data_IF_912012949300
#
_entry.id   IF_912012949300
#
_cell.length_a   1.000
_cell.length_b   1.000
_cell.length_c   1.000
_cell.angle_alpha   90.00
_cell.angle_beta   90.00
_cell.angle_gamma   90.00
#
_symmetry.space_group_name_H-M   'P 1'
#
loop_
_entity.id
_entity.type
_entity.pdbx_description
1 polymer ?
#
# COMPACT_ATOMS: atom_id res chain seq x y z
N UNK A 1 21.08 -37.68 16.39
CA UNK A 1 20.81 -36.31 15.50
C UNK A 1 20.66 -35.18 16.08
N UNK A 2 21.12 -34.58 15.95
CA UNK A 2 21.27 -32.89 16.70
C UNK A 2 20.87 -31.91 16.15
N UNK A 3 19.56 -31.12 16.05
CA UNK A 3 18.83 -29.95 15.19
C UNK A 3 20.02 -29.16 15.09
N UNK A 4 20.43 -28.38 13.95
CA UNK A 4 21.04 -27.27 13.82
C UNK A 4 20.88 -25.81 14.60
N UNK A 5 19.71 -25.92 14.98
CA UNK A 5 19.76 -24.72 16.03
C UNK A 5 20.02 -25.48 17.57
N UNK A 6 20.69 -26.10 17.97
CA UNK A 6 20.49 -26.05 19.46
C UNK A 6 22.28 -26.97 19.55
N UNK A 7 22.61 -26.55 20.50
CA UNK A 7 23.99 -26.71 20.92
C UNK A 7 23.68 -27.68 22.11
N UNK A 8 24.79 -28.95 22.11
CA UNK A 8 24.36 -30.09 23.54
C UNK A 8 25.94 -29.84 24.30
N UNK A 9 25.82 -29.66 25.32
CA UNK A 9 26.85 -29.55 26.72
C UNK A 9 26.65 -30.55 27.87
N UNK A 10 27.85 -31.28 28.03
CA UNK A 10 27.42 -32.01 29.06
C UNK A 10 28.05 -31.26 30.26
N UNK A 11 27.45 -31.63 30.95
CA UNK A 11 27.22 -31.13 32.29
C UNK A 11 28.70 -31.73 33.19
N UNK A 12 29.92 -31.09 33.50
CA UNK A 12 30.71 -31.79 34.53
C UNK A 12 30.51 -32.29 35.80
N UNK A 13 31.10 -33.77 35.80
CA UNK A 13 30.86 -34.56 36.49
C UNK A 13 29.76 -35.25 36.52
N UNK A 14 28.60 -34.89 35.99
CA UNK A 14 27.40 -35.89 36.26
C UNK A 14 27.18 -36.43 34.26
N UNK A 15 26.02 -37.07 34.06
CA UNK A 15 25.73 -38.20 32.91
C UNK A 15 24.54 -36.94 32.27
N UNK A 16 24.25 -35.90 33.27
CA UNK A 16 23.07 -34.55 32.37
C UNK A 16 24.14 -34.26 31.31
N UNK A 17 22.77 -34.19 30.44
CA UNK A 17 23.32 -32.96 29.14
C UNK A 17 22.11 -32.50 28.91
N UNK A 18 23.18 -30.70 28.90
CA UNK A 18 22.11 -29.51 28.90
C UNK A 18 22.05 -29.28 26.87
N UNK A 19 21.34 -29.00 27.06
CA UNK A 19 20.35 -28.65 25.38
C UNK A 19 20.37 -27.55 25.31
N UNK A 20 20.76 -26.48 24.65
CA UNK A 20 20.37 -25.16 24.33
C UNK A 20 20.14 -24.49 22.89
N UNK A 21 19.54 -23.56 22.99
CA UNK A 21 19.26 -22.98 21.58
C UNK A 21 20.41 -22.29 21.17
N UNK A 22 20.73 -22.06 20.02
CA UNK A 22 22.45 -21.23 19.47
C UNK A 22 22.07 -19.77 19.59
N UNK A 23 22.85 -19.32 19.83
CA UNK A 23 22.22 -17.61 20.43
C UNK A 23 21.93 -17.14 18.95
N UNK A 24 22.89 -17.72 17.72
CA UNK A 24 22.30 -16.77 16.37
C UNK A 24 21.90 -17.88 15.03
N UNK A 25 21.46 -17.23 14.15
CA UNK A 25 21.07 -18.07 13.20
C UNK A 25 22.44 -19.27 12.93
N UNK A 26 22.60 -20.50 12.47
CA UNK A 26 23.75 -21.02 11.43
C UNK A 26 23.67 -20.37 10.20
N UNK A 27 25.26 -20.24 9.47
CA UNK A 27 25.50 -19.41 8.06
C UNK A 27 25.03 -21.18 7.54
N UNK A 28 24.72 -21.25 6.32
CA UNK A 28 25.13 -21.99 5.49
C UNK A 28 26.23 -21.39 4.86
N UNK A 29 27.47 -22.56 4.74
CA UNK A 29 28.02 -21.89 3.43
C UNK A 29 27.47 -21.61 1.93
N UNK A 30 26.52 -22.15 1.61
CA UNK A 30 26.47 -21.54 0.34
C UNK A 30 24.58 -20.45 0.39
N UNK A 31 24.68 -20.06 1.34
CA UNK A 31 24.14 -18.69 1.90
C UNK A 31 24.46 -17.50 1.22
N UNK A 32 23.93 -16.70 0.43
CA UNK A 32 24.21 -15.99 -0.68
C UNK A 32 24.68 -14.38 0.73
N UNK A 33 25.48 -13.88 0.65
CA UNK A 33 25.85 -12.48 0.90
C UNK A 33 24.82 -11.54 0.98
N UNK A 34 23.94 -11.45 0.09
CA UNK A 34 22.79 -10.17 0.18
C UNK A 34 21.47 -10.90 0.65
N UNK A 35 21.28 -12.21 1.33
CA UNK A 35 20.31 -12.76 2.20
C UNK A 35 20.32 -11.68 3.53
N UNK A 36 18.85 -11.36 3.67
CA UNK A 36 19.00 -10.37 5.18
C UNK A 36 19.42 -10.80 6.56
N UNK A 37 20.09 -11.69 6.14
CA UNK A 37 20.85 -12.39 7.63
C UNK A 37 19.99 -11.92 8.98
N UNK A 38 21.09 -10.49 8.92
CA UNK A 38 20.74 -10.23 10.25
C UNK A 38 19.36 -9.77 10.97
N UNK A 39 17.93 -9.82 9.70
CA UNK A 39 16.83 -9.26 9.97
C UNK A 39 16.49 -10.36 10.41
N UNK A 40 16.63 -11.64 10.04
CA UNK A 40 15.68 -13.00 10.12
C UNK A 40 16.31 -13.17 11.19
N UNK A 41 17.78 -13.18 11.65
CA UNK A 41 18.39 -13.61 13.11
C UNK A 41 18.16 -12.60 13.93
N UNK A 42 17.81 -11.54 13.96
CA UNK A 42 16.73 -10.90 15.26
C UNK A 42 15.05 -11.31 15.65
N UNK A 43 14.42 -11.76 14.38
CA UNK A 43 13.42 -12.73 14.54
C UNK A 43 13.67 -14.12 15.08
N UNK A 44 14.49 -15.00 15.01
CA UNK A 44 15.29 -16.42 15.36
C UNK A 44 15.66 -15.82 17.59
N UNK A 45 16.18 -14.40 17.46
CA UNK A 45 16.91 -14.02 18.85
C UNK A 45 15.66 -13.78 19.79
N UNK A 46 14.46 -13.24 18.93
CA UNK A 46 13.38 -12.74 19.67
C UNK A 46 12.11 -14.41 20.21
N UNK A 47 12.35 -15.29 19.21
CA UNK A 47 11.99 -16.80 19.09
C UNK A 47 12.83 -17.34 20.02
N UNK A 48 13.76 -17.04 20.73
CA UNK A 48 14.78 -17.88 21.47
C UNK A 48 14.06 -17.17 23.15
N UNK A 49 14.07 -15.99 22.98
CA UNK A 49 13.67 -15.28 24.35
C UNK A 49 12.48 -15.84 24.66
N UNK A 50 11.51 -16.66 23.82
CA UNK A 50 9.94 -16.96 24.44
C UNK A 50 9.80 -18.43 24.34
N UNK A 51 10.84 -19.26 24.35
CA UNK A 51 11.26 -20.65 23.96
C UNK A 51 10.86 -21.32 23.05
N UNK A 52 10.56 -20.25 21.36
CA UNK A 52 10.07 -20.53 20.77
C UNK A 52 10.83 -21.76 19.44
N UNK A 53 12.19 -22.14 19.66
CA UNK A 53 12.68 -22.67 18.88
C UNK A 53 12.35 -23.75 19.10
N UNK A 54 11.83 -24.56 20.27
CA UNK A 54 11.33 -25.73 20.26
C UNK A 54 10.11 -26.65 19.07
N UNK A 55 9.34 -25.51 18.59
CA UNK A 55 8.51 -25.46 17.74
C UNK A 55 8.87 -25.77 16.62
N UNK A 56 10.16 -26.21 16.29
CA UNK A 56 10.96 -26.95 15.07
C UNK A 56 11.75 -27.66 14.91
N UNK A 57 12.15 -28.31 14.40
CA UNK A 57 12.66 -29.73 14.05
C UNK A 57 14.09 -29.74 13.18
N UNK A 58 14.23 -28.52 13.19
CA UNK A 58 15.93 -28.54 11.83
C UNK A 58 16.87 -29.49 12.24
N UNK A 59 17.19 -30.67 11.35
CA UNK A 59 18.33 -31.25 11.14
C UNK A 59 19.60 -30.81 10.46
N UNK A 60 20.32 -31.26 9.87
CA UNK A 60 21.58 -31.20 9.36
C UNK A 60 21.17 -31.30 8.02
N UNK A 61 20.01 -31.03 7.16
CA UNK A 61 19.68 -30.95 5.98
C UNK A 61 19.30 -29.84 5.39
N UNK A 62 20.50 -28.81 4.32
CA UNK A 62 20.23 -27.55 3.84
C UNK A 62 18.77 -27.58 3.82
N UNK A 63 17.52 -28.32 2.87
CA UNK A 63 16.18 -28.47 2.74
C UNK A 63 15.81 -27.69 4.13
N UNK A 64 15.33 -28.52 5.26
CA UNK A 64 14.94 -28.30 6.68
C UNK A 64 15.19 -26.32 7.10
N UNK A 65 16.72 -26.53 6.89
CA UNK A 65 17.29 -25.26 7.16
C UNK A 65 16.45 -24.01 6.57
N UNK A 66 16.59 -24.48 5.38
CA UNK A 66 15.92 -23.07 3.95
C UNK A 66 14.45 -23.38 4.69
N UNK A 67 13.48 -24.61 4.96
CA UNK A 67 12.30 -24.12 5.25
C UNK A 67 11.61 -23.36 6.52
N UNK A 68 12.83 -23.56 7.87
CA UNK A 68 12.92 -22.63 8.69
C UNK A 68 12.87 -21.00 8.00
N UNK A 69 14.27 -20.78 7.73
CA UNK A 69 14.22 -19.71 7.27
C UNK A 69 13.54 -19.20 6.13
N UNK A 70 12.67 -19.78 5.90
CA UNK A 70 11.49 -19.50 4.61
C UNK A 70 10.32 -18.99 5.84
N UNK A 71 10.13 -19.84 7.05
CA UNK A 71 9.00 -18.96 8.41
C UNK A 71 9.77 -17.76 8.79
N UNK A 72 10.88 -17.46 8.58
CA UNK A 72 11.06 -16.65 9.16
C UNK A 72 11.03 -15.14 8.39
N UNK A 73 11.20 -15.63 7.11
CA UNK A 73 11.93 -14.42 5.36
C UNK A 73 9.85 -14.32 5.96
N UNK A 74 8.37 -15.15 5.77
CA UNK A 74 7.14 -14.65 6.07
C UNK A 74 6.75 -13.61 6.74
N UNK A 75 7.80 -13.63 8.38
CA UNK A 75 7.57 -12.84 9.33
C UNK A 75 7.80 -11.42 8.81
N UNK A 76 9.43 -11.23 7.77
CA UNK A 76 9.78 -10.22 7.76
C UNK A 76 9.29 -9.59 5.91
N UNK A 77 9.22 -10.30 5.19
CA UNK A 77 9.21 -9.88 4.19
C UNK A 77 7.30 -10.11 3.50
N UNK A 78 6.93 -11.38 3.74
CA UNK A 78 5.62 -12.32 3.60
C UNK A 78 4.21 -12.08 4.66
N UNK A 79 4.89 -10.42 5.71
CA UNK A 79 3.26 -10.39 6.63
C UNK A 79 2.33 -9.25 5.96
N UNK A 80 1.11 -9.44 6.44
CA UNK A 80 -0.13 -8.78 6.29
C UNK A 80 0.25 -7.21 7.00
N UNK A 81 0.82 -6.88 8.12
CA UNK A 81 0.96 -5.67 8.57
C UNK A 81 2.14 -4.73 8.03
N UNK A 82 2.96 -5.07 6.92
CA UNK A 82 3.70 -4.85 5.70
C UNK A 82 2.67 -3.86 5.02
N UNK A 83 1.45 -4.20 4.68
CA UNK A 83 0.54 -3.46 3.40
C UNK A 83 -0.47 -2.42 4.08
N UNK A 84 -0.66 -2.21 5.06
CA UNK A 84 -2.18 -1.42 5.52
C UNK A 84 -1.41 0.19 4.81
N UNK A 85 -0.30 0.65 4.98
CA UNK A 85 -0.38 2.19 5.18
C UNK A 85 0.12 2.40 3.44
N UNK A 86 0.02 1.07 2.40
CA UNK A 86 0.23 1.33 1.27
C UNK A 86 -1.24 1.27 0.45
N UNK A 87 -2.13 0.51 1.36
CA UNK A 87 -3.84 0.57 1.18
C UNK A 87 -4.52 2.17 1.36
N UNK A 88 -4.17 2.54 2.61
CA UNK A 88 -4.05 4.04 2.94
C UNK A 88 -3.58 5.11 2.33
N UNK A 89 -2.60 4.98 1.34
CA UNK A 89 -2.10 5.83 1.00
C UNK A 89 -2.79 6.39 -0.67
N UNK A 90 -3.05 5.12 -1.34
CA UNK A 90 -3.90 4.87 -2.45
C UNK A 90 -5.08 5.22 -2.48
N UNK A 91 -6.01 4.79 -1.19
CA UNK A 91 -7.19 5.21 -0.85
C UNK A 91 -7.17 6.53 -0.63
N UNK A 92 -6.54 7.65 -0.12
CA UNK A 92 -6.81 8.58 0.01
C UNK A 92 -6.05 9.44 -1.20
N UNK A 93 -5.14 8.75 -2.05
CA UNK A 93 -4.63 9.29 -3.16
C UNK A 93 -6.06 9.52 -4.22
N UNK A 94 -6.80 8.23 -4.08
CA UNK A 94 -8.16 8.34 -4.86
C UNK A 94 -8.90 9.77 -4.94
N UNK A 95 -9.83 10.30 -3.45
CA UNK A 95 -10.47 11.01 -2.72
C UNK A 95 -9.54 12.22 -3.36
N UNK A 96 -8.10 12.28 -3.35
CA UNK A 96 -7.43 13.66 -4.05
C UNK A 96 -7.95 13.79 -5.31
N UNK A 97 -7.59 12.60 -6.42
CA UNK A 97 -7.94 12.92 -7.58
C UNK A 97 -9.35 13.50 -8.00
N UNK A 98 -10.46 12.36 -7.24
CA UNK A 98 -11.60 12.75 -7.22
C UNK A 98 -11.84 14.53 -7.18
N UNK A 99 -11.01 15.46 -6.09
CA UNK A 99 -11.35 16.83 -5.91
C UNK A 99 -10.36 17.43 -7.13
N UNK A 100 -9.61 17.06 -7.18
CA UNK A 100 -8.45 17.75 -8.52
C UNK A 100 -8.82 17.50 -9.82
N UNK A 101 -9.64 16.02 -10.12
CA UNK A 101 -9.73 16.23 -11.13
C UNK A 101 -11.61 16.59 -12.36
N UNK A 102 -11.62 16.58 -10.94
CA UNK A 102 -13.65 17.23 -11.34
C UNK A 102 -13.55 18.33 -12.45
N UNK A 103 -13.82 18.17 -13.57
CA UNK A 103 -14.14 19.21 -14.84
C UNK A 103 -15.39 19.63 -14.67
N UNK A 104 -16.21 19.57 -13.82
CA UNK A 104 -17.63 19.99 -13.10
C UNK A 104 -17.24 21.54 -12.64
N UNK A 105 -17.91 22.64 -13.28
CA UNK A 105 -18.24 23.89 -12.08
C UNK A 105 -19.51 24.21 -11.65
N UNK A 106 -20.08 24.73 -10.61
CA UNK A 106 -20.88 24.82 -10.52
C UNK A 106 -21.24 26.15 -10.89
N UNK A 107 -22.43 27.02 -10.83
CA UNK A 107 -22.61 28.08 -11.13
C UNK A 107 -22.66 29.41 -10.16
N UNK A 108 -22.81 30.28 -10.33
CA UNK A 108 -22.51 31.16 -9.27
C UNK A 108 -23.63 31.11 -8.27
N UNK A 109 -23.00 30.81 -7.09
CA UNK A 109 -24.47 31.10 -5.48
C UNK A 109 -24.86 29.41 -5.86
N UNK A 110 -24.42 28.57 -6.42
CA UNK A 110 -25.57 27.36 -7.17
C UNK A 110 -24.33 26.58 -6.42
N UNK A 111 -25.39 25.28 -6.32
CA UNK A 111 -24.62 24.04 -5.67
C UNK A 111 -24.15 22.78 -6.84
N UNK A 112 -23.55 22.14 -7.23
CA UNK A 112 -23.55 21.08 -7.73
C UNK A 112 -22.59 19.70 -7.45
N UNK A 113 -23.58 18.62 -7.22
CA UNK A 113 -23.18 17.04 -6.30
C UNK A 113 -23.40 16.19 -7.24
N UNK A 114 -22.38 15.35 -6.92
CA UNK A 114 -22.02 14.17 -7.10
C UNK A 114 -22.14 12.95 -6.52
N UNK A 115 -22.26 11.82 -7.01
CA UNK A 115 -22.01 10.81 -6.55
C UNK A 115 -21.09 9.70 -7.48
N UNK A 116 -20.46 8.67 -6.46
CA UNK A 116 -19.67 7.63 -7.66
C UNK A 116 -19.24 6.65 -7.09
N UNK A 117 -18.77 5.48 -7.73
CA UNK A 117 -17.67 4.37 -7.91
C UNK A 117 -16.84 4.49 -7.79
N UNK A 118 -15.66 3.30 -7.21
CA UNK A 118 -14.08 3.78 -7.55
C UNK A 118 -13.82 2.36 -7.63
N UNK A 119 -12.46 2.01 -8.09
CA UNK A 119 -12.07 1.20 -8.16
C UNK A 119 -10.54 0.47 -8.52
N UNK A 120 -9.85 0.11 -8.05
CA UNK A 120 -8.38 0.08 -7.99
C UNK A 120 -8.02 -1.51 -7.95
N UNK A 121 -7.56 -2.12 -9.02
CA UNK A 121 -6.64 -3.35 -8.70
C UNK A 121 -5.30 -3.56 -9.27
N UNK A 122 -4.37 -3.87 -8.12
CA UNK A 122 -3.15 -3.88 -8.90
C UNK A 122 -2.46 -4.39 -7.74
N UNK A 123 -1.63 -3.97 -7.09
CA UNK A 123 -0.78 -4.94 -6.31
C UNK A 123 1.02 -4.78 -6.04
N UNK A 124 1.43 -5.37 -5.29
CA UNK A 124 3.02 -5.26 -4.75
C UNK A 124 3.83 -7.04 -5.53
N UNK A 125 4.27 -6.31 -6.12
CA UNK A 125 5.62 -7.61 -6.39
C UNK A 125 7.00 -7.39 -6.82
N UNK A 126 7.46 -6.86 -5.32
CA UNK A 126 9.16 -6.88 -4.97
C UNK A 126 9.89 -8.37 -4.71
N UNK A 127 10.53 -8.16 -5.10
CA UNK A 127 11.95 -9.30 -5.58
C UNK A 127 12.86 -9.20 -4.43
N UNK A 128 12.74 -9.34 -3.11
CA UNK A 128 14.06 -9.24 -2.63
C UNK A 128 15.40 -9.16 -2.27
N UNK A 129 14.64 -10.91 -2.81
CA UNK A 129 15.78 -12.37 -2.84
C UNK A 129 15.95 -12.45 -4.38
N UNK A 130 16.66 -12.25 -4.95
CA UNK A 130 16.54 -12.69 -6.48
C UNK A 130 16.08 -14.26 -6.62
N UNK A 131 15.28 -14.66 -7.41
CA UNK A 131 15.54 -16.05 -8.06
C UNK A 131 16.72 -17.02 -7.63
N UNK A 132 17.57 -18.39 -6.85
CA UNK A 132 18.45 -18.75 -7.20
C UNK A 132 18.97 -18.58 -5.63
N UNK A 133 18.75 -17.30 -4.92
CA UNK A 133 19.52 -17.02 -3.43
C UNK A 133 19.61 -18.46 -2.67
N UNK A 134 18.42 -19.24 -2.93
CA UNK A 134 18.68 -20.78 -2.15
C UNK A 134 18.93 -21.85 -3.06
N UNK A 135 19.32 -22.99 -2.57
CA UNK A 135 19.43 -24.21 -3.21
C UNK A 135 18.04 -24.70 -3.11
N UNK A 136 17.25 -24.62 -2.16
CA UNK A 136 15.98 -25.08 -1.85
C UNK A 136 14.80 -23.54 -2.12
N UNK A 137 14.02 -23.86 -2.36
CA UNK A 137 12.99 -23.08 -1.89
C UNK A 137 12.37 -22.79 -0.44
N UNK A 138 12.87 -22.00 -0.39
CA UNK A 138 12.49 -21.07 1.54
C UNK A 138 11.06 -20.48 1.22
N UNK A 139 10.41 -20.57 0.41
CA UNK A 139 9.17 -19.84 0.34
C UNK A 139 8.86 -18.69 -0.41
N UNK A 140 7.86 -17.75 0.07
CA UNK A 140 8.07 -16.64 -0.68
C UNK A 140 8.85 -15.57 -0.48
N UNK A 141 9.86 -15.69 -1.56
CA UNK A 141 11.21 -14.54 -1.21
C UNK A 141 10.96 -12.96 -1.89
N UNK A 142 9.78 -13.17 -2.63
CA UNK A 142 8.93 -12.02 -2.63
C UNK A 142 8.14 -11.57 -1.82
N UNK A 143 7.98 -9.72 -1.77
CA UNK A 143 6.46 -9.38 -1.37
C UNK A 143 5.78 -9.38 -2.75
N UNK A 144 5.10 -10.39 -2.24
CA UNK A 144 3.87 -10.53 -3.32
C UNK A 144 2.49 -10.83 -2.70
N UNK A 145 1.94 -8.94 -3.27
CA UNK A 145 0.43 -9.12 -2.91
C UNK A 145 -0.78 -8.87 -4.07
N UNK A 146 -2.12 -8.66 -4.06
CA UNK A 146 -2.68 -8.53 -5.08
C UNK A 146 -3.71 -7.75 -4.27
N UNK A 147 -3.69 -6.28 -4.41
CA UNK A 147 -4.60 -5.06 -4.05
C UNK A 147 -5.62 -4.62 -4.61
N UNK A 148 -6.77 -4.78 -4.14
CA UNK A 148 -8.15 -4.52 -4.84
C UNK A 148 -8.44 -3.23 -3.74
N UNK A 149 -9.00 -2.40 -3.86
CA UNK A 149 -9.61 -0.71 -3.70
C UNK A 149 -10.80 -0.71 -4.12
N UNK A 150 -11.95 -0.73 -3.22
CA UNK A 150 -13.63 -0.29 -4.28
C UNK A 150 -14.35 0.38 -3.29
N UNK A 151 -14.89 1.57 -4.27
CA UNK A 151 -15.82 2.49 -2.92
C UNK A 151 -16.69 3.13 -3.71
N UNK A 152 -16.76 4.11 -2.57
CA UNK A 152 -17.95 5.13 -2.92
C UNK A 152 -17.86 6.41 -2.55
N UNK A 153 -17.77 7.39 -3.04
CA UNK A 153 -18.15 9.48 -3.19
C UNK A 153 -19.09 9.80 -3.08
N UNK A 154 -19.33 10.80 -2.18
CA UNK A 154 -19.90 11.78 -2.33
C UNK A 154 -19.29 13.37 -2.43
N UNK A 155 -19.93 13.96 -3.75
CA UNK A 155 -18.72 15.60 -3.79
C UNK A 155 -19.85 16.48 -3.89
N UNK A 156 -19.65 17.54 -2.97
CA UNK A 156 -20.38 19.01 -3.48
C UNK A 156 -19.46 19.79 -3.21
N UNK A 157 -20.06 20.66 -4.32
CA UNK A 157 -19.41 22.06 -4.71
C UNK A 157 -20.10 23.14 -4.83
N UNK A 158 -19.94 24.06 -4.31
CA UNK A 158 -20.38 25.51 -4.15
C UNK A 158 -19.57 26.65 -5.22
N UNK A 159 -20.30 27.22 -5.89
CA UNK A 159 -19.92 28.57 -6.60
C UNK A 159 -20.28 29.92 -5.86
N UNK A 160 -18.99 30.27 -5.02
CA UNK A 160 -18.61 31.23 -3.99
C UNK A 160 -18.90 32.71 -4.96
N UNK A 161 -18.06 32.85 -5.85
CA UNK A 161 -17.89 33.55 -6.99
C UNK A 161 -17.28 32.95 -8.45
N UNK A 162 -17.49 33.64 -9.55
CA UNK A 162 -17.07 33.36 -10.72
C UNK A 162 -15.53 32.82 -10.78
N UNK A 163 -15.23 33.33 -9.71
CA UNK A 163 -13.47 32.35 -9.89
C UNK A 163 -13.18 31.87 -8.73
N UNK A 164 -14.46 31.32 -7.95
CA UNK A 164 -14.19 30.99 -6.83
C UNK A 164 -14.84 29.92 -6.17
N UNK A 165 -14.95 28.50 -6.16
CA UNK A 165 -15.45 27.59 -5.56
C UNK A 165 -15.24 26.79 -4.25
N UNK A 166 -15.92 26.48 -3.92
CA UNK A 166 -15.80 25.37 -2.03
C UNK A 166 -16.47 24.11 -2.54
N UNK A 167 -15.43 23.02 -2.12
CA UNK A 167 -15.82 21.65 -1.99
C UNK A 167 -15.54 21.10 -1.24
N UNK A 168 -16.80 19.69 -0.65
CA UNK A 168 -16.34 18.87 0.11
C UNK A 168 -16.35 17.40 -0.74
N UNK A 169 -15.58 16.73 0.43
CA UNK A 169 -15.77 15.21 -0.48
C UNK A 169 -15.91 14.29 0.58
N UNK A 170 -17.04 13.47 0.62
CA UNK A 170 -16.86 11.78 2.21
C UNK A 170 -16.82 10.65 0.85
N UNK A 171 -16.36 9.82 1.30
CA UNK A 171 -16.61 8.65 0.54
C UNK A 171 -15.80 7.42 2.03
N UNK A 172 -15.50 6.30 1.30
CA UNK A 172 -15.54 4.96 1.63
C UNK A 172 -14.94 3.93 0.88
N UNK A 173 -13.82 3.38 1.27
CA UNK A 173 -13.63 2.29 0.46
C UNK A 173 -13.26 0.88 1.39
N UNK A 174 -13.38 0.13 0.58
CA UNK A 174 -13.13 -1.16 1.20
C UNK A 174 -11.64 -1.60 0.74
N UNK A 175 -10.49 -1.94 1.08
CA UNK A 175 -9.25 -2.18 1.41
C UNK A 175 -9.00 -3.62 1.47
N UNK A 176 -8.24 -4.11 0.30
CA UNK A 176 -8.22 -5.98 0.41
C UNK A 176 -6.45 -6.01 -0.05
N UNK A 177 -5.24 -6.37 0.39
CA UNK A 177 -4.23 -7.16 -0.12
C UNK A 177 -4.14 -8.43 0.81
N UNK A 178 -4.35 -9.74 -0.55
CA UNK A 178 -4.11 -10.62 -0.68
C UNK A 178 -2.12 -11.23 -0.74
N UNK A 179 -1.93 -11.74 0.40
CA UNK A 179 -0.03 -12.20 0.23
C UNK A 179 -0.43 -13.57 -0.71
N UNK A 180 0.48 -13.81 -1.42
CA UNK A 180 0.87 -14.77 -2.60
C UNK A 180 1.24 -16.42 -1.38
N UNK A 181 2.08 -15.74 0.38
CA UNK A 181 1.78 -16.94 1.12
C UNK A 181 0.62 -17.33 2.27
N UNK A 182 -0.48 -16.76 1.83
CA UNK A 182 -1.74 -16.97 2.05
C UNK A 182 -2.30 -16.32 3.71
N UNK A 183 -1.25 -15.42 3.84
CA UNK A 183 -1.34 -14.04 4.85
C UNK A 183 -2.80 -12.89 4.07
N UNK A 184 -3.60 -12.67 4.74
CA UNK A 184 -4.14 -11.09 4.03
C UNK A 184 -4.36 -10.38 4.88
N UNK A 185 -4.70 -9.02 4.36
CA UNK A 185 -5.25 -8.02 5.29
C UNK A 185 -6.56 -7.26 4.47
N UNK A 186 -7.67 -7.24 4.67
CA UNK A 186 -8.72 -6.36 4.85
C UNK A 186 -8.88 -4.92 5.81
N UNK A 187 -9.61 -4.27 4.77
CA UNK A 187 -9.88 -2.67 5.64
C UNK A 187 -10.89 -2.23 5.65
N UNK A 188 -11.39 -1.30 5.84
CA UNK A 188 -12.93 -0.21 5.27
C UNK A 188 -11.68 1.17 5.86
N UNK A 189 -12.15 2.18 4.58
CA UNK A 189 -11.27 2.89 4.77
C UNK A 189 -12.88 4.26 5.24
N UNK A 190 -12.85 5.63 5.66
CA UNK A 190 -13.75 6.40 5.76
C UNK A 190 -12.99 8.36 5.65
N UNK A 191 -13.46 8.49 4.66
CA UNK A 191 -12.97 9.55 4.45
C UNK A 191 -13.59 10.56 4.14
N UNK A 192 -12.96 11.70 4.69
CA UNK A 192 -13.66 13.58 4.70
C UNK A 192 -12.63 14.41 4.06
N UNK A 193 -12.79 15.52 3.39
CA UNK A 193 -12.21 16.28 2.74
C UNK A 193 -12.56 17.67 2.50
N UNK A 194 -12.04 18.70 2.11
CA UNK A 194 -12.83 20.39 2.05
C UNK A 194 -11.53 20.53 1.03
N UNK A 195 -12.18 21.16 -0.02
CA UNK A 195 -10.78 22.18 -0.74
C UNK A 195 -11.64 23.21 -1.30
N UNK A 196 -10.66 24.18 -2.22
CA UNK A 196 -11.05 25.04 -2.73
C UNK A 196 -10.77 25.09 -4.14
N UNK A 197 -11.39 26.04 -5.23
CA UNK A 197 -11.06 25.95 -6.52
C UNK A 197 -11.34 27.43 -7.19
N UNK A 198 -9.59 28.16 -7.06
CA UNK A 198 -9.28 29.19 -8.05
C UNK A 198 -9.39 28.80 -9.33
N UNK A 199 -10.49 30.22 -10.34
CA UNK A 199 -9.98 30.43 -11.36
C UNK A 199 -9.39 31.48 -11.56
N UNK A 200 -8.09 31.71 -12.70
CA UNK A 200 -7.23 32.19 -12.81
C UNK A 200 -7.29 32.52 -14.44
N UNK A 201 -7.65 33.35 -15.26
CA UNK A 201 -8.40 32.66 -16.57
C UNK A 201 -8.16 31.59 -16.82
N UNK A 202 -7.45 30.41 -18.10
CA UNK A 202 -7.29 29.33 -17.80
C UNK A 202 -6.96 28.26 -16.76
N UNK A 203 -6.15 29.19 -15.94
CA UNK A 203 -6.03 28.76 -14.85
C UNK A 203 -7.14 28.37 -13.82
N UNK A 204 -6.69 26.65 -12.96
CA UNK A 204 -7.50 26.37 -11.86
C UNK A 204 -6.72 26.13 -10.93
N UNK A 205 -6.99 26.60 -10.02
CA UNK A 205 -5.57 26.33 -8.76
C UNK A 205 -6.20 25.47 -7.50
N UNK A 206 -6.39 24.04 -7.39
CA UNK A 206 -6.86 23.99 -6.44
C UNK A 206 -6.09 23.13 -5.26
N UNK A 207 -6.76 23.92 -3.71
CA UNK A 207 -5.99 23.37 -2.75
C UNK A 207 -7.17 23.10 -1.96
N UNK A 208 -6.34 21.69 -1.54
CA UNK A 208 -7.27 21.04 -0.31
C UNK A 208 -6.59 20.14 1.10
N UNK A 209 -7.68 19.71 2.25
CA UNK A 209 -6.94 18.88 2.56
C UNK A 209 -7.82 17.49 3.03
N UNK A 210 -7.74 16.70 3.49
CA UNK A 210 -8.52 15.71 3.41
C UNK A 210 -7.67 14.17 5.08
N UNK A 211 -8.64 13.73 5.41
CA UNK A 211 -9.01 13.28 6.65
C UNK A 211 -9.70 11.68 6.42
N UNK A 212 -8.39 10.84 6.97
CA UNK A 212 -9.34 9.23 6.48
C UNK A 212 -8.65 8.04 7.83
N UNK A 213 -9.98 7.81 8.58
CA UNK A 213 -9.95 6.64 9.17
C UNK A 213 -10.18 5.29 8.36
N UNK A 214 -8.41 4.48 8.76
CA UNK A 214 -8.87 3.25 8.15
C UNK A 214 -8.89 2.36 9.57
N UNK A 215 -10.01 1.09 9.29
CA UNK A 215 -9.65 0.13 10.24
C UNK A 215 -9.69 -1.40 9.16
N UNK A 216 -8.71 -1.73 9.78
CA UNK A 216 -7.74 -2.93 9.25
C UNK A 216 -8.01 -4.24 10.36
N UNK A 217 -8.01 -5.46 9.50
CA UNK A 217 -8.23 -6.82 10.05
C UNK A 217 -7.34 -7.59 9.22
N UNK A 218 -6.30 -7.82 10.45
CA UNK A 218 -4.67 -9.00 9.46
C UNK A 218 -5.27 -10.21 9.63
N UNK A 219 -5.21 -11.51 8.70
CA UNK A 219 -4.75 -12.80 9.09
C UNK A 219 -3.31 -13.35 8.41
N UNK A 220 -2.53 -13.68 9.74
CA UNK A 220 -1.45 -13.98 9.05
C UNK A 220 -1.31 -15.49 9.11
N UNK A 221 -1.27 -16.20 7.94
CA UNK A 221 -1.13 -17.84 7.85
C UNK A 221 0.78 -17.99 8.17
N UNK A 222 0.78 -18.83 9.54
CA UNK A 222 2.22 -19.17 9.96
C UNK A 222 2.07 -20.68 8.97
N UNK A 223 3.29 -21.18 8.35
CA UNK A 223 3.14 -22.65 7.96
C UNK A 223 4.79 -22.74 8.17
N UNK A 224 4.37 -23.97 9.24
CA UNK A 224 5.77 -24.45 9.88
C UNK A 224 5.72 -25.40 9.51
N UNK A 225 7.03 -26.01 8.13
CA UNK A 225 7.52 -27.32 7.48
C UNK A 225 8.32 -27.79 7.83
N UNK A 226 8.55 -27.68 8.99
CA UNK A 226 9.63 -28.06 9.88
C UNK A 226 9.10 -28.30 11.37
N UNK A 227 8.01 -28.46 11.23
CA UNK A 227 7.44 -28.28 12.54
C UNK A 227 8.13 -29.80 13.91
N UNK A 228 7.74 -28.97 14.99
CA UNK A 228 8.09 -30.62 16.09
C UNK A 228 6.69 -31.54 16.28
N UNK A 229 7.19 -32.56 16.88
CA UNK A 229 5.90 -33.11 17.10
C UNK A 229 4.60 -32.80 18.12
N UNK A 230 5.70 -31.47 18.63
CA UNK A 230 4.64 -31.16 19.78
C UNK A 230 3.50 -29.68 19.22
N UNK A 231 4.18 -29.40 18.29
CA UNK A 231 3.96 -28.33 17.17
C UNK A 231 2.88 -28.22 16.26
N UNK A 232 1.88 -27.29 16.02
CA UNK A 232 1.29 -27.21 15.19
C UNK A 232 1.62 -26.79 13.52
N UNK A 233 1.62 -27.59 12.71
CA UNK A 233 2.34 -27.12 11.62
C UNK A 233 1.69 -26.25 10.87
N UNK A 234 0.55 -25.38 11.26
CA UNK A 234 -0.55 -24.15 10.00
C UNK A 234 -1.08 -23.71 11.73
N UNK A 235 -0.67 -22.68 12.11
CA UNK A 235 -1.04 -21.67 13.03
C UNK A 235 -1.62 -20.50 12.15
N UNK A 236 -2.79 -20.14 12.52
CA UNK A 236 -3.63 -18.67 12.04
C UNK A 236 -3.80 -17.61 13.18
N UNK A 237 -3.35 -16.57 12.94
CA UNK A 237 -3.36 -15.78 14.02
C UNK A 237 -4.05 -14.17 13.29
N UNK A 238 -5.36 -13.36 14.31
CA UNK A 238 -6.26 -12.58 13.70
C UNK A 238 -5.09 -11.33 14.53
N UNK A 239 -5.49 -10.32 13.72
CA UNK A 239 -5.71 -9.16 14.29
C UNK A 239 -6.53 -7.82 14.03
N UNK A 240 -7.31 -7.30 14.85
CA UNK A 240 -7.89 -5.44 14.37
C UNK A 240 -6.76 -4.53 14.69
N UNK A 241 -6.59 -3.85 13.84
CA UNK A 241 -5.79 -2.44 14.29
C UNK A 241 -6.27 -1.22 13.68
N UNK A 242 -6.16 0.27 13.77
CA UNK A 242 -6.66 1.44 13.03
C UNK A 242 -5.46 2.18 12.42
N UNK A 243 -5.22 3.00 11.33
CA UNK A 243 -4.80 3.83 10.97
C UNK A 243 -5.41 5.16 10.82
N UNK A 244 -4.75 6.60 11.33
CA UNK A 244 -5.47 7.83 10.59
C UNK A 244 -4.52 8.34 9.71
N UNK A 245 -5.04 8.50 8.44
CA UNK A 245 -4.54 9.35 7.30
C UNK A 245 -4.93 11.10 7.26
N UNK A 246 -3.99 11.60 7.30
CA UNK A 246 -3.98 13.01 6.71
C UNK A 246 -3.26 13.51 5.62
N UNK A 247 -4.11 14.30 4.72
CA UNK A 247 -3.05 14.82 3.20
C UNK A 247 -3.77 16.43 3.58
N UNK A 248 -2.76 16.63 2.59
CA UNK A 248 -3.01 18.25 2.11
C UNK A 248 -2.12 18.74 0.83
N UNK A 249 -2.60 19.09 -0.43
CA UNK A 249 -2.12 19.15 -1.64
C UNK A 249 -2.39 20.78 -2.45
N UNK A 250 -2.10 20.94 -3.42
CA UNK A 250 -2.14 21.84 -4.21
C UNK A 250 -2.06 21.57 -5.08
N UNK A 251 -3.01 21.52 -6.58
CA UNK A 251 -3.05 21.41 -8.11
C UNK A 251 -3.11 22.57 -8.66
N UNK A 252 -2.63 22.78 -9.75
CA UNK A 252 -2.75 23.41 -10.69
C UNK A 252 -3.17 22.71 -12.37
N UNK A 253 -3.80 23.60 -13.13
CA UNK A 253 -4.09 22.90 -13.75
C UNK A 253 -4.66 24.04 -15.21
N UNK A 254 -3.72 24.25 -16.05
CA UNK A 254 -4.07 24.70 -17.62
C UNK A 254 -4.81 24.20 -18.60
N UNK A 255 -5.85 25.11 -18.74
CA UNK A 255 -6.57 24.85 -20.39
C UNK A 255 -6.22 25.98 -21.69
N UNK A 256 -5.77 25.15 -22.36
CA UNK A 256 -4.78 25.79 -23.41
C UNK A 256 -5.53 25.61 -24.70
N UNK A 257 -6.82 26.47 -25.43
CA UNK A 257 -7.21 26.32 -26.35
C UNK A 257 -6.69 25.83 -28.01
N UNK A 258 -6.14 24.88 -28.39
CA UNK A 258 -5.94 24.62 -29.63
C UNK A 258 -6.86 24.98 -30.70
N UNK A 259 -7.88 25.31 -30.42
CA UNK A 259 -8.77 25.46 -31.95
C UNK A 259 -9.72 24.33 -31.75
N UNK A 260 -11.20 24.17 -32.53
CA UNK A 260 -12.04 23.43 -33.01
C UNK A 260 -12.48 22.50 -31.62
N UNK A 261 -12.74 23.59 -30.41
CA UNK A 261 -13.36 22.43 -29.03
C UNK A 261 -11.89 21.74 -28.34
N UNK A 262 -10.70 22.06 -29.26
CA UNK A 262 -9.68 21.16 -28.72
C UNK A 262 -8.86 21.92 -27.23
N UNK A 263 -8.38 21.03 -26.66
CA UNK A 263 -7.33 21.89 -25.38
C UNK A 263 -6.49 20.71 -25.15
N UNK A 264 -5.29 21.66 -24.74
CA UNK A 264 -4.07 20.79 -24.32
C UNK A 264 -4.23 21.61 -22.63
N UNK A 265 -4.00 20.50 -22.16
CA UNK A 265 -3.94 20.87 -20.40
C UNK A 265 -3.31 20.27 -19.43
N UNK A 266 -1.88 20.87 -19.10
CA UNK A 266 -0.67 21.05 -18.93
C UNK A 266 -1.33 20.35 -17.14
N UNK A 267 -1.23 19.88 -16.09
CA UNK A 267 -1.44 20.28 -14.69
C UNK A 267 0.00 19.37 -13.73
N UNK A 268 -0.52 19.86 -12.51
CA UNK A 268 0.91 19.27 -11.50
C UNK A 268 0.04 19.76 -10.49
N UNK A 269 0.45 18.49 -9.63
CA UNK A 269 -0.18 17.99 -8.16
C UNK A 269 1.04 17.64 -7.26
N UNK A 270 1.23 18.89 -6.41
CA UNK A 270 2.25 18.45 -5.05
C UNK A 270 0.69 17.96 -3.24
N UNK A 271 1.48 17.16 -3.32
CA UNK A 271 0.34 16.07 -2.11
C UNK A 271 1.62 16.13 -0.82
N UNK A 272 1.26 15.91 0.52
CA UNK A 272 1.86 15.62 1.38
C UNK A 272 0.91 14.74 2.28
N UNK A 273 1.23 13.77 2.50
CA UNK A 273 0.77 12.62 3.06
C UNK A 273 1.12 12.01 4.49
N UNK A 274 0.25 12.09 5.18
CA UNK A 274 0.72 11.54 6.85
C UNK A 274 -0.22 10.52 7.56
N UNK A 275 0.70 9.33 7.54
CA UNK A 275 -0.08 7.97 8.09
C UNK A 275 0.47 7.77 9.57
N UNK A 276 -0.60 7.53 10.88
CA UNK A 276 -0.52 7.33 11.96
C UNK A 276 -1.16 6.04 12.06
N UNK A 277 -0.13 4.92 12.01
CA UNK A 277 -1.00 3.39 11.86
C UNK A 277 -0.32 2.67 13.43
N UNK A 278 -1.48 2.17 14.52
CA UNK A 278 -1.74 1.80 15.18
C UNK A 278 -0.97 0.80 15.75
N UNK A 279 -0.65 0.02 16.91
CA UNK A 279 0.04 -1.20 17.48
C UNK A 279 -0.97 -2.29 17.11
N UNK A 280 -0.22 -3.32 16.63
CA UNK A 280 -1.08 -4.48 16.30
C UNK A 280 -0.92 -5.78 17.63
N UNK A 281 -1.63 -6.95 18.18
CA UNK A 281 -1.13 -7.71 19.31
C UNK A 281 -1.96 -9.12 18.50
N UNK A 282 -1.40 -9.84 18.29
CA UNK A 282 -2.13 -11.02 17.57
C UNK A 282 -2.75 -12.39 18.88
N UNK A 283 -2.54 -11.55 20.49
CA UNK A 283 -3.21 -12.38 21.30
C UNK A 283 -2.10 -13.27 22.14
N UNK A 284 -2.42 -14.64 22.51
CA UNK A 284 -1.47 -15.29 23.46
C UNK A 284 -1.05 -16.72 22.76
N UNK A 285 -1.32 -17.00 21.63
CA UNK A 285 -1.10 -18.04 20.89
C UNK A 285 0.37 -18.39 20.70
N UNK A 286 0.91 -19.22 20.87
CA UNK A 286 2.41 -19.92 20.28
C UNK A 286 3.09 -18.86 19.56
N UNK A 287 3.92 -18.08 19.59
CA UNK A 287 4.77 -17.45 18.18
C UNK A 287 3.84 -16.23 17.95
N UNK A 288 2.77 -15.91 18.75
CA UNK A 288 1.99 -14.65 17.86
C UNK A 288 2.66 -13.61 18.34
N UNK A 289 2.44 -12.40 17.88
CA UNK A 289 3.25 -11.33 17.03
C UNK A 289 2.84 -10.10 17.49
N UNK A 290 3.28 -9.07 18.21
CA UNK A 290 2.55 -7.51 18.59
C UNK A 290 3.86 -6.79 17.51
N UNK A 291 3.35 -5.66 17.77
CA UNK A 291 4.03 -4.79 17.06
C UNK A 291 3.62 -3.02 17.47
N UNK A 292 4.45 -2.36 17.10
CA UNK A 292 4.10 -0.96 17.84
C UNK A 292 3.74 -0.02 16.82
N UNK A 293 3.20 1.21 17.23
CA UNK A 293 2.86 1.78 16.57
C UNK A 293 3.83 2.40 15.80
N UNK A 294 3.47 2.72 14.64
CA UNK A 294 4.38 3.43 13.16
C UNK A 294 3.64 4.67 12.11
N UNK A 295 4.70 5.56 12.33
CA UNK A 295 3.98 6.53 11.55
C UNK A 295 4.89 6.40 10.20
N UNK A 296 4.13 7.29 8.82
CA UNK A 296 4.76 6.93 7.44
C UNK A 296 4.44 8.26 7.01
N UNK A 297 5.47 8.87 6.19
CA UNK A 297 5.06 10.18 5.54
C UNK A 297 5.25 10.29 4.05
N UNK A 298 4.72 11.12 2.98
CA UNK A 298 4.97 11.19 1.77
C UNK A 298 4.54 12.34 1.02
N UNK A 299 5.57 12.63 0.56
CA UNK A 299 6.13 13.96 -0.51
C UNK A 299 5.90 13.68 -1.87
N UNK A 300 5.06 13.71 -2.48
CA UNK A 300 4.53 13.03 -3.98
C UNK A 300 4.23 14.63 -4.94
N UNK A 301 5.08 14.39 -5.80
CA UNK A 301 4.85 15.57 -7.28
C UNK A 301 4.70 15.02 -8.49
N UNK A 302 3.11 15.48 -8.94
CA UNK A 302 2.27 14.73 -9.98
C UNK A 302 2.63 15.81 -11.29
N UNK A 303 2.89 15.29 -12.50
CA UNK A 303 3.35 15.98 -13.82
C UNK A 303 2.49 15.61 -14.74
N UNK A 304 1.67 15.61 -15.43
CA UNK A 304 1.12 15.41 -16.52
C UNK A 304 0.20 16.48 -17.55
N UNK A 305 0.18 15.65 -18.46
CA UNK A 305 -0.56 16.62 -19.93
C UNK A 305 -2.21 15.73 -20.34
N UNK A 306 -3.31 16.32 -20.58
CA UNK A 306 -4.11 15.80 -20.72
C UNK A 306 -4.67 16.62 -22.33
N UNK A 307 -4.81 15.78 -23.40
CA UNK A 307 -5.68 16.03 -24.31
C UNK A 307 -7.10 16.33 -24.40
N UNK A 308 -8.11 17.44 -24.93
CA UNK A 308 -9.55 17.39 -24.22
C UNK A 308 -10.00 17.87 -25.94
N UNK A 309 -11.06 17.20 -25.88
CA UNK A 309 -12.14 17.67 -27.42
C UNK A 309 -13.52 17.57 -26.24
N UNK A 310 -14.09 18.53 -26.62
CA UNK A 310 -15.06 19.01 -26.30
C UNK A 310 -16.10 18.72 -27.18
N UNK A 311 -17.08 18.12 -27.21
CA UNK A 311 -18.57 17.96 -28.30
C UNK A 311 -19.97 18.58 -27.85
N UNK A 312 -20.43 19.89 -28.56
CA UNK A 312 -21.46 19.82 -28.20
C UNK A 312 -22.57 19.53 -28.79
N UNK A 313 -23.86 19.47 -28.20
CA UNK A 313 -24.97 18.28 -28.83
C UNK A 313 -25.70 19.36 -28.53
N UNK A 314 -27.35 18.90 -28.70
CA UNK A 314 -28.18 19.73 -28.71
C UNK A 314 -28.96 19.98 -27.39
N UNK A 315 -29.07 19.19 -26.50
CA UNK A 315 -29.20 19.06 -24.82
C UNK A 315 -28.30 18.91 -23.73
N UNK A 316 -26.63 19.70 -24.63
CA UNK A 316 -25.82 19.28 -23.45
C UNK A 316 -24.58 19.63 -24.20
N UNK A 317 -23.23 18.38 -23.32
CA UNK A 317 -22.18 18.82 -24.11
C UNK A 317 -21.36 17.55 -23.46
N UNK A 318 -20.17 17.00 -24.14
CA UNK A 318 -19.48 15.75 -24.26
C UNK A 318 -18.27 16.17 -23.91
N UNK A 319 -17.29 15.59 -23.08
CA UNK A 319 -15.82 16.05 -22.98
C UNK A 319 -15.11 14.58 -23.17
N UNK A 320 -14.64 14.51 -24.32
CA UNK A 320 -13.21 13.33 -24.23
C UNK A 320 -12.26 13.89 -23.74
N UNK A 321 -11.06 13.27 -22.40
CA UNK A 321 -9.70 13.32 -22.43
C UNK A 321 -9.21 12.22 -22.62
N UNK A 322 -7.48 12.37 -22.73
CA UNK A 322 -6.86 11.04 -22.63
C UNK A 322 -5.48 12.36 -22.48
N UNK A 323 -4.33 11.75 -21.57
CA UNK A 323 -3.47 12.12 -21.01
C UNK A 323 -2.61 10.64 -20.44
N UNK A 324 -1.28 11.90 -20.36
CA UNK A 324 -0.32 10.75 -19.75
C UNK A 324 0.67 11.68 -18.39
N UNK A 325 0.81 11.09 -17.36
CA UNK A 325 1.22 11.50 -16.16
C UNK A 325 2.90 10.81 -15.43
N UNK A 326 3.19 11.78 -15.10
CA UNK A 326 4.38 10.93 -14.20
C UNK A 326 4.50 11.82 -12.59
N UNK A 327 4.92 10.31 -11.67
CA UNK A 327 4.46 10.90 -10.25
C UNK A 327 6.13 10.53 -10.31
N UNK A 328 6.72 11.51 -9.18
CA UNK A 328 7.89 11.19 -8.04
C UNK A 328 7.17 10.92 -6.99
N UNK A 329 7.67 9.97 -6.15
CA UNK A 329 7.72 10.33 -4.52
C UNK A 329 9.19 10.81 -4.07
N UNK A 330 8.97 12.28 -3.14
CA UNK A 330 9.87 13.05 -3.21
C UNK A 330 10.82 12.49 -1.92
N UNK A 331 9.51 12.19 -0.60
CA UNK A 331 10.34 11.46 0.29
C UNK A 331 8.74 10.22 0.46
N UNK A 332 9.66 9.26 1.31
CA UNK A 332 8.66 8.49 1.28
C UNK A 332 9.21 7.02 0.66
N UNK A 333 10.07 7.01 0.00
CA UNK A 333 10.28 5.51 -1.55
C UNK A 333 11.20 4.59 -0.10
N UNK A 334 12.13 5.44 0.06
CA UNK A 334 13.05 4.41 1.60
C UNK A 334 12.17 3.32 2.20
N UNK A 335 13.56 2.47 1.42
CA UNK A 335 13.28 1.22 2.87
C UNK A 335 12.51 1.45 4.52
N UNK A 336 11.46 1.16 4.45
CA UNK A 336 11.00 1.34 5.93
C UNK A 336 10.65 0.17 7.19
N UNK A 337 10.60 -0.23 8.08
CA UNK A 337 10.14 -1.26 9.06
C UNK A 337 9.08 -1.04 9.94
N UNK A 338 8.44 -1.83 10.44
CA UNK A 338 7.54 -1.43 11.77
C UNK A 338 8.34 -2.62 12.33
N UNK A 339 8.37 -2.15 13.75
CA UNK A 339 8.94 -2.64 15.07
C UNK A 339 7.71 -3.77 15.65
N UNK A 340 8.55 -4.78 15.58
CA UNK A 340 7.91 -6.03 16.08
C UNK A 340 8.63 -6.72 16.64
N UNK A 341 7.74 -8.22 17.68
CA UNK A 341 8.35 -8.73 18.35
C UNK A 341 7.24 -10.09 19.04
N UNK A 342 7.65 -11.21 19.10
CA UNK A 342 7.09 -12.43 19.51
C UNK A 342 7.09 -12.05 20.52
N UNK A 343 5.16 -12.20 21.02
CA UNK A 343 5.09 -11.53 22.63
C UNK A 343 6.08 -12.01 23.62
N UNK A 344 6.15 -11.03 24.37
CA UNK A 344 7.24 -11.28 25.47
C UNK A 344 9.13 -11.34 24.58
N UNK A 345 9.33 -11.72 23.68
CA UNK A 345 10.60 -11.57 22.99
C UNK A 345 11.31 -10.64 23.09
N UNK A 346 12.26 -10.22 22.07
CA UNK A 346 13.14 -9.07 21.70
C UNK A 346 12.68 -8.58 20.73
N UNK A 347 12.92 -7.59 20.28
CA UNK A 347 12.34 -6.61 18.95
C UNK A 347 13.06 -7.31 17.91
N UNK A 348 12.27 -6.96 16.26
CA UNK A 348 12.92 -7.31 14.74
C UNK A 348 12.48 -6.29 14.20
N UNK A 349 12.72 -6.37 13.13
CA UNK A 349 11.93 -5.63 12.00
C UNK A 349 10.93 -6.58 11.10
N UNK A 350 10.15 -5.64 11.20
CA UNK A 350 9.24 -6.09 9.56
C UNK A 350 9.04 -5.31 8.39
N UNK A 351 9.32 -5.68 7.06
CA UNK A 351 9.34 -4.99 6.19
C UNK A 351 8.12 -4.08 5.88
N UNK A 352 8.22 -3.19 5.21
CA UNK A 352 6.92 -2.25 4.67
C UNK A 352 6.93 -2.51 3.63
N UNK A 353 5.86 -2.77 2.79
CA UNK A 353 5.27 -3.10 1.36
C UNK A 353 6.11 -1.80 0.66
N UNK A 354 7.33 -1.80 -0.19
CA UNK A 354 7.99 -0.89 -1.08
C UNK A 354 6.86 0.09 -1.69
N UNK A 355 7.35 0.98 -1.61
CA UNK A 355 6.94 2.50 -2.97
C UNK A 355 7.63 2.71 -3.93
N UNK A 356 7.68 2.70 -4.53
CA UNK A 356 8.58 3.16 -6.43
C UNK A 356 8.65 4.48 -5.91
N UNK A 357 9.48 4.78 -6.16
CA UNK A 357 9.91 6.62 -6.49
C UNK A 357 9.25 6.63 -8.03
N UNK A 358 8.96 6.08 -8.69
CA UNK A 358 8.61 6.76 -10.14
C UNK A 358 7.29 5.93 -10.68
N UNK A 359 6.22 6.77 -11.08
CA UNK A 359 5.43 6.09 -11.67
C UNK A 359 4.88 6.97 -12.72
N UNK A 360 4.55 6.08 -13.68
CA UNK A 360 3.82 6.73 -15.50
C UNK A 360 2.31 5.93 -15.27
N UNK A 361 1.32 7.20 -16.09
CA UNK A 361 0.32 6.78 -16.04
C UNK A 361 -0.23 6.88 -17.11
N UNK A 362 -1.23 6.15 -17.91
CA UNK A 362 -2.05 6.63 -18.96
C UNK A 362 -3.62 6.80 -18.45
N UNK A 363 -4.23 7.86 -18.66
CA UNK A 363 -5.81 7.89 -18.27
C UNK A 363 -6.49 8.47 -19.77
N UNK A 364 -7.82 7.97 -19.33
CA UNK A 364 -9.08 8.08 -20.55
C UNK A 364 -10.13 8.64 -19.53
N UNK A 365 -10.80 9.92 -20.16
CA UNK A 365 -12.27 10.40 -19.21
C UNK A 365 -12.97 10.45 -20.40
N UNK A 366 -14.49 10.38 -19.96
CA UNK A 366 -15.28 10.96 -21.16
C UNK A 366 -16.47 11.46 -19.83
N UNK A 367 -16.84 12.44 -19.80
CA UNK A 367 -17.68 13.29 -19.27
C UNK A 367 -19.03 14.05 -20.02
N UNK A 368 -20.40 13.95 -19.76
CA UNK A 368 -21.23 13.92 -20.11
C UNK A 368 -21.79 15.77 -19.21
N UNK A 369 -22.58 16.19 -19.55
CA UNK A 369 -23.00 17.87 -19.24
C UNK A 369 -24.42 17.96 -19.60
N UNK A 370 -25.59 17.64 -19.28
CA UNK A 370 -26.68 18.00 -19.78
C UNK A 370 -27.45 19.28 -19.58
N UNK A 371 -27.96 20.28 -20.12
CA UNK A 371 -28.49 21.46 -19.68
C UNK A 371 -29.54 21.62 -18.61
N UNK A 372 -30.40 20.27 -18.70
CA UNK A 372 -31.31 20.03 -17.83
C UNK A 372 -30.27 19.69 -15.88
N UNK A 373 -28.92 19.95 -15.80
CA UNK A 373 -28.02 20.23 -14.95
C UNK A 373 -27.57 18.51 -14.59
N UNK A 374 -28.20 17.33 -15.40
CA UNK A 374 -27.24 16.22 -14.95
C UNK A 374 -25.98 15.98 -15.45
N UNK A 375 -24.83 15.17 -14.72
CA UNK A 375 -23.64 14.94 -14.97
C UNK A 375 -23.66 13.76 -14.70
N UNK A 376 -22.94 13.65 -15.92
CA UNK A 376 -22.06 12.22 -15.65
C UNK A 376 -20.73 11.88 -16.38
N UNK A 377 -19.68 11.19 -15.53
CA UNK A 377 -18.18 10.89 -16.00
C UNK A 377 -18.42 8.93 -15.98
N UNK A 378 -17.06 9.08 -16.48
CA UNK A 378 -16.86 7.46 -16.44
C UNK A 378 -15.14 8.04 -16.66
N UNK A 379 -14.36 7.36 -16.44
CA UNK A 379 -12.98 7.47 -16.39
C UNK A 379 -12.06 6.27 -15.99
N UNK A 380 -10.88 6.10 -16.76
CA UNK A 380 -10.01 4.92 -16.05
C UNK A 380 -9.12 5.50 -16.28
N UNK A 381 -7.89 4.55 -15.84
CA UNK A 381 -6.01 4.56 -16.04
C UNK A 381 -5.69 3.47 -15.85
N UNK A 382 -4.19 3.82 -16.01
CA UNK A 382 -3.33 1.90 -15.87
C UNK A 382 -1.89 2.84 -15.49
N UNK A 383 -1.42 2.55 -14.74
CA UNK A 383 -0.13 3.09 -13.75
C UNK A 383 0.98 1.83 -14.10
N UNK A 384 2.13 2.37 -14.33
CA UNK A 384 3.25 0.91 -13.51
C UNK A 384 3.71 2.37 -13.06
N UNK A 385 4.85 1.39 -12.37
CA UNK A 385 5.73 1.81 -10.87
C UNK A 385 7.09 1.25 -11.18
N UNK A 386 8.01 1.97 -10.76
CA UNK A 386 9.52 1.52 -11.03
C UNK A 386 10.35 2.58 -10.02
N UNK A 387 11.65 1.94 -9.53
CA UNK A 387 12.56 2.66 -8.90
C UNK A 387 13.59 3.58 -9.70
N UNK A 388 14.64 4.23 -9.38
CA UNK A 388 15.60 4.76 -9.81
C UNK A 388 16.69 3.79 -9.64
N UNK A 389 17.08 3.01 -8.69
CA UNK A 389 17.97 2.71 -7.85
C UNK A 389 17.79 0.95 -9.06
N UNK A 390 19.23 0.90 -10.05
CA UNK A 390 19.29 -0.44 -10.72
C UNK A 390 19.45 -1.90 -9.65
N UNK A 391 18.85 -1.61 -8.63
CA UNK A 391 18.75 -2.90 -8.24
C UNK A 391 18.51 -3.89 -8.57
N UNK A 392 18.79 -4.11 -9.91
CA UNK A 392 18.30 -5.94 -11.22
C UNK A 392 16.62 -5.84 -11.62
N UNK A 393 15.92 -4.73 -11.83
CA UNK A 393 14.78 -4.66 -11.43
C UNK A 393 13.75 -5.36 -10.62
N UNK A 394 14.08 -5.13 -9.70
CA UNK A 394 13.83 -5.95 -8.55
C UNK A 394 12.13 -5.44 -7.81
N UNK A 395 12.32 -4.09 -7.77
CA UNK A 395 11.41 -3.14 -7.22
C UNK A 395 10.11 -2.79 -8.08
N UNK A 396 9.30 -3.72 -8.03
CA UNK A 396 8.44 -3.79 -9.05
C UNK A 396 6.42 -3.30 -8.64
N UNK A 397 5.94 -2.77 -8.84
CA UNK A 397 4.44 -3.13 -8.92
C UNK A 397 3.56 -3.55 -10.03
N UNK A 398 2.56 -4.69 -9.79
CA UNK A 398 2.29 -5.45 -10.70
C UNK A 398 1.44 -4.02 -11.27
N UNK A 399 0.95 -3.95 -12.24
CA UNK A 399 0.31 -2.56 -12.99
C UNK A 399 -1.38 -2.52 -12.67
N UNK A 400 -1.30 -1.69 -12.67
CA UNK A 400 -2.05 -0.75 -11.73
C UNK A 400 -3.51 -0.24 -12.68
N UNK A 401 -4.84 -1.28 -12.80
CA UNK A 401 -5.87 -0.75 -13.17
C UNK A 401 -6.54 0.01 -12.25
N UNK A 402 -7.37 1.63 -12.64
CA UNK A 402 -8.30 2.62 -11.57
C UNK A 402 -9.23 2.53 -12.84
N UNK A 403 -10.44 2.57 -12.43
CA UNK A 403 -11.89 2.65 -13.18
C UNK A 403 -12.82 3.69 -11.95
N UNK A 404 -13.63 4.20 -12.37
CA UNK A 404 -14.41 5.31 -12.03
C UNK A 404 -15.47 5.77 -12.41
N UNK A 405 -17.12 5.91 -12.04
CA UNK A 405 -18.00 6.82 -12.29
C UNK A 405 -18.58 7.55 -11.69
N UNK A 406 -19.28 8.30 -12.27
CA UNK A 406 -20.25 9.86 -11.33
C UNK A 406 -21.47 9.92 -11.93
N UNK A 407 -22.25 10.25 -11.04
CA UNK A 407 -23.12 10.69 -11.41
C UNK A 407 -23.91 11.73 -10.68
N UNK A 408 -24.56 13.01 -11.48
CA UNK A 408 -24.30 14.50 -10.49
C UNK A 408 -25.51 15.15 -10.81
N UNK A 409 -25.78 16.50 -10.52
CA UNK A 409 -26.73 17.44 -10.77
C UNK A 409 -26.20 18.67 -10.59
N UNK A 410 -26.13 19.98 -11.04
CA UNK A 410 -26.32 20.87 -10.79
C UNK A 410 -28.28 21.72 -10.35
N UNK A 411 -27.66 22.20 -9.95
CA UNK A 411 -28.76 23.09 -9.23
C UNK A 411 -28.71 24.68 -8.47
#
# INVERSE_FOLDING_TARGET
>A
TTSVLHSVERKNGSSEVIVTSKPDLPVSPDTPENVNYEKLNKIYQSMRVVDGVKEFNVDNSDEKLSAFLGYLNDIYAGNPYSYSSELSRKSVGMFRDIATENQFKPELNKWLIMGGLTHVDGGTKDTYYGKGYYTYDVGSSDMDADTKITGAYMLGEYGASDTLTYGVVIGGNKLKSNLSNGSKVDGDALYMGAYAKKYVGNLKVTGGLGLQYGDYDADRLAVNKVASSLAEPVMKYSDNYNDMTYDIYLNGRYSNPMGDNFFLEPYGTLSYTYIKQDSADEGSKVLAIETDSKSFDYTAAKVGVDIKKVIPHEKGKSTLSAGVSYTRLLTGADEENITGRFKGGSDFDILVAHKNEHSIGLNAKYTLELENGILFDVKGSYNVERDSHNGNGKNRNKGEWIAGTGLGYKF
#
